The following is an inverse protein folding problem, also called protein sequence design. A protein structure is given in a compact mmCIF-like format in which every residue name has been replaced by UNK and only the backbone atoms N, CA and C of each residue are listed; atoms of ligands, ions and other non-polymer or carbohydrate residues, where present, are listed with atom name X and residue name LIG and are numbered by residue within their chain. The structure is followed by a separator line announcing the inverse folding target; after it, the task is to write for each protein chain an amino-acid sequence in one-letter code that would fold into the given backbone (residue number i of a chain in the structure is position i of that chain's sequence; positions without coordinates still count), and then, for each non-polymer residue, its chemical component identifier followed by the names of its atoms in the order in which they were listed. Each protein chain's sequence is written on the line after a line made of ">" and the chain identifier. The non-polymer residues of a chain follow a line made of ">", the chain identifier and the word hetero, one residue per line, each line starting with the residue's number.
data_IF_030719765443
#
_entry.id   IF_030719765443
#
_cell.length_a   1.000
_cell.length_b   1.000
_cell.length_c   1.000
_cell.angle_alpha   90.00
_cell.angle_beta   90.00
_cell.angle_gamma   90.00
#
_symmetry.space_group_name_H-M   'P 1'
#
loop_
_entity.id
_entity.type
_entity.pdbx_description
1 polymer ?
#
# COMPACT_ATOMS: atom_id res chain seq x y z
N UNK A 1 18.35 -19.37 14.37
CA UNK A 1 19.18 -17.64 14.51
C UNK A 1 19.79 -17.48 13.05
N UNK A 2 20.17 -18.32 12.18
CA UNK A 2 20.41 -17.93 10.99
C UNK A 2 19.82 -17.05 9.72
N UNK A 3 18.32 -17.57 9.69
CA UNK A 3 17.63 -17.21 9.14
C UNK A 3 16.98 -15.97 9.52
N UNK A 4 17.35 -15.19 10.69
CA UNK A 4 17.04 -14.30 11.78
C UNK A 4 17.90 -12.99 11.01
N UNK A 5 18.91 -13.63 11.33
CA UNK A 5 20.16 -12.58 10.73
C UNK A 5 19.93 -12.18 9.42
N UNK A 6 20.23 -13.61 8.37
CA UNK A 6 19.61 -13.43 6.64
C UNK A 6 18.70 -12.23 6.93
N UNK A 7 17.43 -12.42 7.03
CA UNK A 7 16.25 -11.50 6.57
C UNK A 7 16.39 -10.40 7.34
N UNK A 8 17.13 -10.03 8.39
CA UNK A 8 17.51 -8.43 8.86
C UNK A 8 18.39 -8.04 7.82
N UNK A 9 19.49 -8.76 7.35
CA UNK A 9 20.25 -7.95 6.38
C UNK A 9 20.04 -7.87 4.85
N UNK A 10 18.72 -8.68 4.26
CA UNK A 10 18.18 -8.59 3.36
C UNK A 10 16.91 -7.25 3.84
N UNK A 11 16.53 -6.79 4.89
CA UNK A 11 15.84 -5.48 4.83
C UNK A 11 16.89 -4.03 5.16
N UNK A 12 18.15 -4.62 5.10
CA UNK A 12 18.85 -3.27 5.41
C UNK A 12 19.89 -2.93 4.01
N UNK A 13 20.06 -1.43 4.31
CA UNK A 13 20.38 -0.88 2.72
C UNK A 13 21.26 -1.49 2.06
N UNK A 14 22.78 -2.20 3.08
CA UNK A 14 23.65 -3.15 2.25
C UNK A 14 22.89 -4.02 1.18
N UNK A 15 21.94 -4.78 2.13
CA UNK A 15 21.53 -6.57 1.75
C UNK A 15 20.31 -6.10 0.26
N UNK A 16 20.03 -5.01 0.39
CA UNK A 16 18.28 -4.23 -0.63
C UNK A 16 19.25 -4.28 -1.77
N UNK A 17 20.81 -3.07 -1.70
CA UNK A 17 21.46 -3.09 -2.67
C UNK A 17 22.18 -3.90 -3.28
N UNK A 18 22.90 -5.10 -2.41
CA UNK A 18 23.31 -6.08 -3.31
C UNK A 18 22.85 -6.88 -4.04
N UNK A 19 21.23 -7.36 -3.41
CA UNK A 19 20.25 -7.93 -4.50
C UNK A 19 19.81 -7.32 -5.38
N UNK A 20 19.59 -5.75 -5.60
CA UNK A 20 19.34 -5.20 -6.88
C UNK A 20 20.15 -5.19 -7.61
N UNK A 21 21.65 -5.16 -7.28
CA UNK A 21 22.61 -5.17 -8.43
C UNK A 21 23.42 -6.49 -9.14
N UNK A 22 22.82 -7.80 -8.21
CA UNK A 22 22.72 -8.87 -8.84
C UNK A 22 22.16 -9.23 -9.41
N UNK A 23 20.81 -8.80 -9.59
CA UNK A 23 19.06 -9.00 -10.83
C UNK A 23 20.05 -8.65 -11.89
N UNK A 24 20.70 -9.01 -12.99
CA UNK A 24 20.16 -8.59 -14.25
C UNK A 24 19.30 -7.79 -14.98
N UNK A 25 18.24 -7.53 -14.62
CA UNK A 25 17.08 -6.79 -14.59
C UNK A 25 16.72 -5.41 -13.55
N UNK A 26 15.95 -4.59 -13.87
CA UNK A 26 15.98 -3.62 -13.32
C UNK A 26 14.53 -4.01 -11.86
N UNK A 27 15.24 -4.42 -10.78
CA UNK A 27 14.16 -5.27 -9.96
C UNK A 27 14.48 -4.33 -8.43
N UNK A 28 13.55 -4.36 -7.72
CA UNK A 28 13.48 -3.09 -6.31
C UNK A 28 12.70 -4.28 -5.53
N UNK A 29 13.28 -4.30 -4.11
CA UNK A 29 13.24 -5.46 -3.44
C UNK A 29 12.05 -4.27 -2.19
N UNK A 30 10.88 -4.58 -2.70
CA UNK A 30 10.26 -3.93 -1.65
C UNK A 30 9.58 -5.27 -0.19
N UNK A 31 9.07 -4.34 0.42
CA UNK A 31 8.68 -5.06 1.59
C UNK A 31 7.23 -5.77 1.31
N UNK A 32 7.02 -6.62 2.04
CA UNK A 32 5.77 -7.16 1.84
C UNK A 32 4.86 -6.37 2.51
N UNK A 33 3.88 -5.73 1.70
CA UNK A 33 2.33 -4.96 2.24
C UNK A 33 1.51 -6.38 2.52
N UNK A 34 0.57 -6.12 3.48
CA UNK A 34 -0.76 -6.81 3.74
C UNK A 34 -1.85 -5.79 2.84
N UNK A 35 -2.13 -6.64 1.96
CA UNK A 35 -3.59 -5.22 1.32
C UNK A 35 -4.13 -6.07 2.31
N UNK A 36 -5.10 -4.60 2.44
CA UNK A 36 -6.28 -4.43 3.87
C UNK A 36 -7.68 -4.20 2.43
N UNK A 37 -8.97 -5.18 2.49
CA UNK A 37 -10.09 -4.72 1.91
C UNK A 37 -10.80 -4.02 2.80
N UNK A 38 -11.19 -2.89 2.25
CA UNK A 38 -12.18 -1.88 3.10
C UNK A 38 -13.66 -2.08 2.56
N UNK A 39 -14.79 -2.23 3.12
CA UNK A 39 -15.77 -2.41 3.10
C UNK A 39 -16.80 -1.28 2.97
N UNK A 40 -17.41 -1.49 2.49
CA UNK A 40 -18.70 0.13 2.33
C UNK A 40 -18.32 1.02 1.98
N UNK A 41 -17.58 1.41 1.61
CA UNK A 41 -17.27 3.18 1.63
C UNK A 41 -18.35 4.24 0.88
N UNK A 42 -18.35 4.96 1.35
CA UNK A 42 -19.51 5.91 0.03
C UNK A 42 -18.77 6.75 -1.14
N UNK A 43 -19.33 5.87 -1.93
CA UNK A 43 -18.34 6.58 -3.49
C UNK A 43 -18.06 7.81 -3.85
N UNK A 44 -18.63 8.64 -3.11
CA UNK A 44 -18.49 9.99 -3.19
C UNK A 44 -17.16 10.24 -2.06
N UNK A 45 -16.18 9.88 -1.35
CA UNK A 45 -15.32 9.51 -0.86
C UNK A 45 -14.27 9.64 -1.94
N UNK A 46 -13.27 10.74 -2.04
CA UNK A 46 -12.09 11.29 -3.31
C UNK A 46 -10.70 10.50 -2.43
N UNK A 47 -10.85 9.10 -2.37
CA UNK A 47 -9.82 7.99 -2.10
C UNK A 47 -8.69 8.02 -2.49
N UNK A 48 -9.01 9.06 -4.57
CA UNK A 48 -7.40 8.82 -4.83
C UNK A 48 -6.78 10.59 -5.02
N UNK A 49 -7.00 11.64 -4.40
CA UNK A 49 -6.68 12.72 -3.93
C UNK A 49 -5.28 12.46 -3.10
N UNK A 50 -4.13 13.16 -3.66
CA UNK A 50 -2.69 12.93 -3.39
C UNK A 50 -2.84 12.72 -1.49
N UNK A 51 -3.64 13.88 -1.36
CA UNK A 51 -3.65 14.32 0.71
C UNK A 51 -4.44 13.28 1.18
N UNK A 52 -5.54 12.33 0.67
CA UNK A 52 -6.11 11.14 1.24
C UNK A 52 -5.54 10.84 2.46
N UNK A 53 -4.55 9.83 2.14
CA UNK A 53 -3.69 9.10 2.88
C UNK A 53 -3.28 9.95 3.98
N UNK A 54 -2.68 11.18 3.94
CA UNK A 54 -1.89 12.07 4.69
C UNK A 54 -3.04 12.36 5.68
N UNK A 55 -3.94 12.82 4.99
CA UNK A 55 -5.00 13.34 5.97
C UNK A 55 -5.55 11.92 7.29
N UNK A 56 -5.94 10.99 6.44
CA UNK A 56 -6.10 9.74 7.27
C UNK A 56 -4.77 9.32 8.45
N UNK A 57 -4.15 9.64 7.55
CA UNK A 57 -2.67 8.85 8.53
C UNK A 57 -2.82 10.32 9.94
N UNK A 58 -2.94 10.94 9.76
CA UNK A 58 -3.22 12.31 11.11
C UNK A 58 -4.13 12.50 11.76
N UNK A 59 -5.15 12.11 11.24
CA UNK A 59 -6.71 11.80 11.96
C UNK A 59 -6.47 10.25 12.73
N UNK A 60 -6.23 9.44 12.35
CA UNK A 60 -5.80 8.32 13.20
C UNK A 60 -4.32 8.09 13.82
N UNK A 61 -3.71 9.19 14.25
CA UNK A 61 -2.53 9.33 14.65
C UNK A 61 -1.48 7.55 14.20
N UNK A 62 -1.37 7.53 13.10
CA UNK A 62 -0.96 6.77 12.38
C UNK A 62 0.60 7.47 12.18
N UNK A 63 2.18 6.54 12.28
CA UNK A 63 3.19 7.35 11.36
C UNK A 63 3.05 7.63 10.08
N UNK A 64 3.58 8.76 9.35
CA UNK A 64 3.97 9.58 8.15
C UNK A 64 4.16 8.10 7.51
N UNK A 65 3.56 7.95 5.74
CA UNK A 65 4.11 7.13 5.49
C UNK A 65 3.75 5.71 5.75
N UNK A 66 2.82 5.36 6.72
CA UNK A 66 2.70 4.07 6.68
C UNK A 66 1.15 3.46 6.13
N UNK A 67 0.58 4.29 5.30
CA UNK A 67 -0.51 3.95 4.44
C UNK A 67 0.28 4.25 2.83
N UNK A 68 0.73 3.37 1.89
CA UNK A 68 1.21 3.36 0.66
C UNK A 68 0.53 3.68 -0.46
N UNK A 69 -0.72 3.18 -0.48
CA UNK A 69 -1.78 3.36 -1.24
C UNK A 69 -3.03 3.32 -1.16
N UNK A 70 -4.25 3.74 -2.06
CA UNK A 70 -5.29 3.12 -1.50
C UNK A 70 -6.18 3.22 -3.13
N UNK A 71 -7.20 2.12 -3.51
CA UNK A 71 -7.81 2.68 -5.06
C UNK A 71 -8.98 1.64 -4.60
N UNK A 72 -9.83 1.95 -5.40
CA UNK A 72 -11.28 1.34 -5.46
C UNK A 72 -11.18 -0.18 -6.12
N UNK A 73 -11.80 -1.17 -5.54
CA UNK A 73 -11.74 -2.43 -6.38
C UNK A 73 -12.38 -2.36 -7.64
N UNK A 74 -13.48 -1.72 -7.80
CA UNK A 74 -14.31 -1.46 -8.80
C UNK A 74 -14.30 0.21 -9.63
N UNK A 75 -13.99 -0.37 -10.83
CA UNK A 75 -13.65 1.51 -11.39
C UNK A 75 -15.21 2.27 -11.37
N UNK A 76 -15.42 3.29 -11.52
CA UNK A 76 -16.63 4.08 -11.59
C UNK A 76 -17.43 3.60 -12.39
N UNK A 77 -16.97 3.11 -13.51
CA UNK A 77 -17.73 2.74 -14.71
C UNK A 77 -18.21 1.65 -14.55
N UNK A 78 -17.79 0.92 -13.83
CA UNK A 78 -18.67 -0.40 -13.58
C UNK A 78 -19.64 -0.52 -12.37
N UNK A 79 -20.05 0.52 -11.79
CA UNK A 79 -20.89 0.41 -10.90
C UNK A 79 -22.06 1.02 -10.98
N UNK A 80 -23.00 0.58 -10.37
CA UNK A 80 -24.28 0.33 -10.81
C UNK A 80 -24.84 2.35 -10.69
N UNK A 81 -25.29 2.89 -11.15
CA UNK A 81 -26.23 4.06 -11.11
C UNK A 81 -26.55 4.54 -10.04
N UNK A 82 -27.25 3.57 -9.34
CA UNK A 82 -27.71 3.56 -7.95
C UNK A 82 -27.03 3.38 -6.75
N UNK A 83 -25.60 2.84 -6.82
CA UNK A 83 -24.67 2.32 -5.87
C UNK A 83 -24.50 3.27 -4.98
N UNK A 84 -24.82 3.51 -3.83
CA UNK A 84 -23.95 4.51 -2.97
C UNK A 84 -22.44 3.97 -2.01
N UNK A 85 -22.16 2.85 -2.05
CA UNK A 85 -21.10 2.18 -1.56
C UNK A 85 -20.35 1.42 -2.40
N UNK A 86 -18.75 1.17 -2.13
CA UNK A 86 -17.87 0.52 -3.04
C UNK A 86 -16.71 -0.11 -2.01
N UNK A 87 -16.19 -1.21 -2.38
CA UNK A 87 -14.91 -1.50 -1.61
C UNK A 87 -13.90 -1.34 -2.50
N UNK A 88 -12.89 -0.64 -1.44
CA UNK A 88 -11.36 -0.60 -1.78
C UNK A 88 -10.15 -1.58 -1.04
N UNK A 89 -9.55 -1.57 -1.83
CA UNK A 89 -7.93 -1.79 -1.75
C UNK A 89 -6.93 -1.03 -0.68
N UNK A 90 -6.18 -0.55 0.34
CA UNK A 90 -5.66 -0.37 0.98
C UNK A 90 -4.41 -0.91 0.43
N UNK A 91 -3.06 -0.60 0.84
CA UNK A 91 -1.68 -0.99 0.96
C UNK A 91 -0.98 0.16 1.96
N UNK A 92 -0.64 -0.69 2.83
CA UNK A 92 0.15 -0.12 4.21
C UNK A 92 1.45 -0.39 3.66
#
# INVERSE_FOLDING_TARGET
>A
METENLATWCRSPEGRTAIESHLESPASLSNRTFPIVLQYLPIQMKIEQAEFLRSMERENSLPEHSLTAIQWIKPPLCRSKQQLKAFAILHT
#
